data_IF_180589420215
#
_entry.id   IF_180589420215
#
_cell.length_a   1.000
_cell.length_b   1.000
_cell.length_c   1.000
_cell.angle_alpha   90.00
_cell.angle_beta   90.00
_cell.angle_gamma   90.00
#
_symmetry.space_group_name_H-M   'P 1'
#
loop_
_entity.id
_entity.type
_entity.pdbx_description
1 polymer ?
#
# COMPACT_ATOMS: atom_id res chain seq x y z
N UNK A 1 1.24 15.64 -7.21
CA UNK A 1 1.40 14.37 -7.65
C UNK A 1 2.97 14.40 -8.70
N UNK A 2 3.39 13.53 -8.09
CA UNK A 2 4.68 13.26 -8.74
C UNK A 2 5.20 13.42 -10.28
N UNK A 3 5.85 13.95 -11.32
CA UNK A 3 5.61 14.11 -12.44
C UNK A 3 5.82 12.90 -13.48
N UNK A 4 5.85 12.33 -14.36
CA UNK A 4 6.31 11.28 -14.94
C UNK A 4 7.56 11.83 -15.25
N UNK A 5 7.78 12.73 -15.48
CA UNK A 5 9.30 13.43 -15.85
C UNK A 5 10.11 12.90 -14.30
N UNK A 6 9.58 13.50 -12.96
CA UNK A 6 10.56 13.19 -11.87
C UNK A 6 10.73 11.30 -11.14
N UNK A 7 9.80 10.53 -12.45
CA UNK A 7 10.13 9.79 -12.11
C UNK A 7 10.84 9.06 -12.90
N UNK A 8 10.87 9.42 -14.31
CA UNK A 8 11.95 8.72 -14.94
C UNK A 8 13.17 9.51 -14.52
N UNK A 9 13.57 10.03 -13.38
CA UNK A 9 14.79 10.98 -13.26
C UNK A 9 14.64 10.15 -12.30
N UNK A 10 14.11 9.81 -10.99
CA UNK A 10 14.57 8.99 -10.01
C UNK A 10 14.80 7.30 -10.53
N UNK A 11 14.17 6.93 -11.20
CA UNK A 11 14.47 5.36 -11.73
C UNK A 11 15.97 5.53 -12.68
N UNK A 12 16.15 6.95 -12.93
CA UNK A 12 17.59 6.88 -13.89
C UNK A 12 19.26 6.80 -12.67
N UNK A 13 18.55 7.53 -11.20
CA UNK A 13 19.25 8.03 -10.51
C UNK A 13 19.40 6.76 -9.91
N UNK A 14 18.55 6.01 -9.33
CA UNK A 14 18.71 4.86 -8.75
C UNK A 14 19.41 3.58 -9.04
N UNK A 15 19.20 3.57 -10.71
CA UNK A 15 20.02 2.74 -11.76
C UNK A 15 21.14 3.11 -11.91
N UNK A 16 21.47 4.28 -11.67
CA UNK A 16 22.99 4.86 -11.76
C UNK A 16 23.77 4.48 -10.34
N UNK A 17 23.38 4.31 -9.19
CA UNK A 17 23.78 4.19 -7.84
C UNK A 17 23.74 1.94 -7.93
N UNK A 18 23.32 2.05 -8.97
CA UNK A 18 23.24 -0.08 -8.72
C UNK A 18 22.56 -0.74 -7.91
N UNK A 19 21.42 -0.43 -8.22
CA UNK A 19 19.96 -0.58 -8.05
C UNK A 19 19.57 -1.76 -8.96
N UNK A 20 19.23 -3.11 -9.05
CA UNK A 20 18.31 -3.31 -9.81
C UNK A 20 17.23 -2.85 -9.94
N UNK A 21 16.31 -3.67 -10.98
CA UNK A 21 14.98 -2.95 -11.59
C UNK A 21 14.05 -3.16 -10.54
N UNK A 22 14.44 -4.35 -9.61
CA UNK A 22 13.25 -4.99 -8.45
C UNK A 22 13.63 -3.87 -7.60
N UNK A 23 14.80 -3.88 -7.32
CA UNK A 23 14.85 -2.77 -5.82
C UNK A 23 14.36 -1.46 -6.01
N UNK A 24 15.05 -0.84 -7.07
CA UNK A 24 14.00 0.27 -8.40
C UNK A 24 12.25 0.12 -7.96
N UNK A 25 11.77 -0.81 -8.54
CA UNK A 25 10.60 -1.36 -8.04
C UNK A 25 9.43 -0.70 -6.63
N UNK A 26 10.46 -1.52 -5.41
CA UNK A 26 10.37 -1.39 -4.15
C UNK A 26 10.29 -0.06 -3.87
N UNK A 27 11.02 0.77 -4.25
CA UNK A 27 11.55 2.16 -3.67
C UNK A 27 10.78 2.92 -4.12
N UNK A 28 9.86 2.85 -5.42
CA UNK A 28 9.07 3.65 -6.18
C UNK A 28 7.71 3.11 -5.85
N UNK A 29 7.93 2.17 -5.11
CA UNK A 29 6.20 1.44 -5.33
C UNK A 29 5.43 1.03 -6.26
N UNK A 30 6.42 0.69 -7.37
CA UNK A 30 6.10 0.80 -8.88
C UNK A 30 6.58 -0.88 -9.26
N UNK A 31 5.33 -1.44 -9.83
CA UNK A 31 5.73 -2.91 -10.66
C UNK A 31 6.91 -2.69 -11.46
N UNK A 32 7.85 -4.12 -11.69
CA UNK A 32 9.39 -4.19 -11.99
C UNK A 32 8.65 -3.85 -13.58
N UNK A 33 7.68 -4.17 -14.05
CA UNK A 33 7.18 -3.61 -15.31
C UNK A 33 7.43 -1.97 -15.87
N UNK A 34 6.72 -1.42 -14.76
CA UNK A 34 6.47 -0.22 -14.73
C UNK A 34 8.02 0.77 -15.05
N UNK A 35 8.86 -0.30 -14.23
CA UNK A 35 10.42 0.19 -13.58
C UNK A 35 10.84 0.05 -15.02
N UNK A 36 10.78 -0.88 -15.58
CA UNK A 36 11.85 -1.24 -16.92
C UNK A 36 11.27 -0.62 -17.83
N UNK A 37 9.98 -0.31 -18.04
CA UNK A 37 9.23 0.65 -19.27
C UNK A 37 9.88 2.31 -18.78
N UNK A 38 10.15 2.72 -17.65
CA UNK A 38 10.92 3.85 -17.45
C UNK A 38 12.04 4.29 -17.63
N UNK A 39 12.89 3.00 -17.40
CA UNK A 39 14.41 2.48 -17.94
C UNK A 39 14.91 2.66 -19.26
N UNK A 40 13.72 1.86 -19.96
CA UNK A 40 13.98 1.25 -21.24
C UNK A 40 13.36 2.37 -22.57
N UNK A 41 12.57 3.01 -22.11
CA UNK A 41 11.81 4.34 -22.71
C UNK A 41 12.04 4.22 -24.21
N UNK A 42 11.39 3.43 -25.23
CA UNK A 42 11.67 3.70 -26.56
C UNK A 42 10.15 4.65 -26.90
N UNK A 43 10.94 6.26 -27.32
CA UNK A 43 9.92 7.34 -27.88
C UNK A 43 8.79 6.52 -28.78
N UNK A 44 7.58 6.10 -27.97
CA UNK A 44 6.86 6.55 -28.53
C UNK A 44 5.50 5.02 -28.73
N UNK A 45 6.24 4.11 -27.44
CA UNK A 45 5.19 3.04 -26.42
C UNK A 45 4.00 4.01 -25.70
N UNK A 46 3.12 3.62 -25.64
CA UNK A 46 2.22 4.45 -24.56
C UNK A 46 2.66 3.70 -23.08
N UNK A 47 2.37 4.13 -22.37
CA UNK A 47 3.02 4.17 -21.00
C UNK A 47 2.17 2.62 -20.17
N UNK A 48 2.43 2.17 -19.28
CA UNK A 48 1.72 1.22 -18.49
C UNK A 48 0.61 1.98 -17.92
N UNK A 49 -0.93 1.19 -18.38
CA UNK A 49 -1.93 2.02 -17.91
C UNK A 49 -2.36 1.78 -16.59
N UNK A 50 -1.68 3.43 -15.85
CA UNK A 50 -2.06 2.94 -14.58
C UNK A 50 -3.38 2.77 -13.56
N UNK A 51 -3.76 2.37 -13.07
CA UNK A 51 -5.16 2.35 -12.06
C UNK A 51 -4.90 2.61 -10.88
N UNK A 52 -5.26 4.13 -11.00
CA UNK A 52 -5.86 4.27 -9.86
C UNK A 52 -7.23 4.71 -9.43
N UNK A 53 -7.36 3.85 -8.36
CA UNK A 53 -8.33 3.51 -7.16
C UNK A 53 -8.99 5.02 -6.27
N UNK A 54 -9.76 5.73 -6.26
CA UNK A 54 -10.19 7.09 -6.29
C UNK A 54 -11.02 6.36 -5.04
N UNK A 55 -10.48 6.46 -3.39
CA UNK A 55 -11.42 5.27 -2.33
C UNK A 55 -12.22 7.26 -1.29
N UNK A 56 -12.30 8.71 -2.34
CA UNK A 56 -12.61 9.69 -1.60
C UNK A 56 -13.83 9.39 -1.28
N UNK A 57 -14.82 8.69 -2.30
CA UNK A 57 -16.33 8.10 -2.25
C UNK A 57 -16.60 7.29 -0.77
N UNK A 58 -15.54 6.78 -0.39
CA UNK A 58 -15.74 5.57 0.62
C UNK A 58 -15.37 6.69 2.19
N UNK A 59 -14.28 7.34 1.76
CA UNK A 59 -13.02 7.95 2.72
C UNK A 59 -14.01 9.41 3.09
N UNK A 60 -14.71 9.98 2.50
CA UNK A 60 -16.31 11.08 2.84
C UNK A 60 -16.97 10.56 3.45
N UNK A 61 -17.52 9.23 3.55
CA UNK A 61 -18.45 8.67 4.23
C UNK A 61 -18.28 7.92 5.87
N UNK A 62 -18.50 8.40 6.60
CA UNK A 62 -18.20 7.82 8.11
C UNK A 62 -18.75 6.47 8.37
N UNK A 63 -19.59 6.05 7.97
CA UNK A 63 -20.41 4.72 7.61
C UNK A 63 -19.80 3.42 6.78
N UNK A 64 -19.41 4.33 5.85
CA UNK A 64 -18.45 3.54 4.59
C UNK A 64 -17.35 3.63 5.29
N UNK A 65 -16.65 4.46 5.89
CA UNK A 65 -14.88 3.90 6.64
C UNK A 65 -15.28 2.41 7.74
N UNK A 66 -16.66 3.03 8.40
CA UNK A 66 -16.67 1.82 9.12
C UNK A 66 -17.13 0.39 9.17
N UNK A 67 -17.41 0.34 7.79
CA UNK A 67 -17.80 -0.90 7.05
C UNK A 67 -16.50 -1.40 6.45
N UNK A 68 -15.87 -0.46 5.92
CA UNK A 68 -14.19 -0.84 5.17
C UNK A 68 -13.21 -1.13 6.71
N UNK A 69 -13.37 -0.39 7.73
CA UNK A 69 -12.53 -1.36 8.93
C UNK A 69 -13.10 -2.26 9.34
N UNK A 70 -14.33 -2.83 9.07
CA UNK A 70 -15.15 -3.77 9.80
C UNK A 70 -14.44 -5.03 9.46
N UNK A 71 -14.74 -5.05 7.79
CA UNK A 71 -14.08 -5.50 6.56
C UNK A 71 -12.73 -5.77 6.81
N UNK A 72 -11.81 -5.08 6.97
CA UNK A 72 -10.03 -5.55 7.52
C UNK A 72 -10.18 -6.07 8.47
N UNK A 73 -10.97 -6.11 9.73
CA UNK A 73 -11.09 -6.75 11.11
C UNK A 73 -11.17 -8.15 10.79
N UNK A 74 -12.53 -8.45 10.26
CA UNK A 74 -13.03 -9.52 9.30
C UNK A 74 -11.81 -10.73 8.25
N UNK A 75 -11.31 -9.60 8.00
CA UNK A 75 -9.93 -10.54 7.15
C UNK A 75 -9.03 -10.96 7.69
N UNK A 76 -8.17 -9.87 8.40
CA UNK A 76 -7.19 -10.38 9.57
C UNK A 76 -7.56 -11.67 10.40
N UNK A 77 -8.91 -11.99 11.11
CA UNK A 77 -9.67 -12.81 11.94
C UNK A 77 -9.73 -13.82 11.05
N UNK A 78 -9.78 -14.30 9.67
CA UNK A 78 -9.57 -15.00 8.68
C UNK A 78 -8.23 -15.55 8.17
N UNK A 79 -7.34 -14.41 8.42
CA UNK A 79 -5.98 -14.63 8.31
C UNK A 79 -5.11 -16.15 9.50
N UNK A 80 -5.75 -15.30 10.57
CA UNK A 80 -5.49 -16.21 11.63
C UNK A 80 -5.81 -17.31 12.16
N UNK A 81 -7.03 -17.53 11.43
CA UNK A 81 -7.85 -19.18 11.75
C UNK A 81 -7.43 -19.73 10.40
N UNK A 82 -7.00 -18.93 9.52
CA UNK A 82 -6.21 -19.98 8.54
C UNK A 82 -4.93 -20.36 8.40
N UNK A 83 -4.17 -20.04 9.87
CA UNK A 83 -2.60 -19.93 9.78
C UNK A 83 -1.77 -19.08 8.99
N UNK A 84 -2.22 -18.50 8.13
CA UNK A 84 -1.74 -17.38 7.60
C UNK A 84 -0.82 -16.68 7.96
N UNK A 85 -1.25 -15.94 9.22
CA UNK A 85 -0.77 -15.03 10.56
C UNK A 85 -0.34 -16.08 11.58
N UNK A 86 1.38 -16.49 12.05
CA UNK A 86 1.60 -17.23 12.56
C UNK A 86 1.70 -16.19 13.97
N UNK A 87 0.27 -16.52 15.36
CA UNK A 87 0.00 -16.27 16.37
C UNK A 87 1.32 -17.23 17.15
N UNK A 88 1.65 -16.67 18.40
CA UNK A 88 2.14 -17.55 19.24
C UNK A 88 0.96 -18.12 19.90
N UNK A 89 0.86 -19.23 20.98
CA UNK A 89 0.41 -19.86 21.87
C UNK A 89 -0.05 -18.86 23.04
N UNK A 90 -1.54 -17.98 22.70
CA UNK A 90 -1.62 -17.36 24.24
C UNK A 90 -1.04 -15.87 23.66
N UNK A 91 -0.68 -15.65 22.76
CA UNK A 91 -0.23 -14.08 22.10
C UNK A 91 -1.80 -13.46 22.24
N UNK A 92 -1.73 -12.02 22.08
CA UNK A 92 -2.82 -11.16 21.66
C UNK A 92 -2.37 -11.21 20.28
N UNK A 93 -3.54 -11.25 19.63
CA UNK A 93 -3.48 -11.26 18.10
C UNK A 93 -2.79 -9.96 17.21
N UNK A 94 -2.91 -8.89 17.54
CA UNK A 94 -2.19 -7.75 17.58
C UNK A 94 -2.18 -6.62 18.99
N UNK A 95 -1.26 -5.50 19.15
CA UNK A 95 -1.07 -4.79 20.46
C UNK A 95 -1.43 -3.19 20.31
N UNK A 96 -1.04 -3.13 18.90
CA UNK A 96 -1.22 -1.99 18.21
C UNK A 96 -1.39 -1.82 16.62
N UNK A 97 -1.92 -0.81 16.28
CA UNK A 97 -2.69 -0.46 14.83
C UNK A 97 -1.79 0.60 14.73
N UNK A 98 -1.11 0.43 12.89
CA UNK A 98 -0.40 1.63 12.95
C UNK A 98 -1.04 2.34 11.50
N UNK A 99 -1.08 3.63 11.66
CA UNK A 99 -1.66 4.77 10.35
C UNK A 99 -0.69 5.35 9.61
N UNK A 100 -0.20 4.81 8.19
CA UNK A 100 0.44 5.41 7.65
C UNK A 100 -0.45 6.51 7.12
N UNK A 101 0.75 7.78 6.68
CA UNK A 101 -0.04 8.69 6.37
C UNK A 101 -1.49 9.63 6.83
N UNK A 102 -2.09 10.45 6.30
CA UNK A 102 -3.16 11.24 6.48
C UNK A 102 -4.28 10.01 6.32
N UNK A 103 -4.32 9.51 5.08
CA UNK A 103 -5.85 8.47 5.08
C UNK A 103 -5.30 7.39 5.62
N UNK A 104 -4.24 6.54 6.29
CA UNK A 104 -4.20 5.86 7.20
C UNK A 104 -4.85 6.06 8.42
N UNK A 105 -4.12 6.77 9.05
CA UNK A 105 -4.72 7.49 10.23
C UNK A 105 -6.23 7.23 10.72
N UNK A 106 -7.68 8.03 9.98
CA UNK A 106 -8.74 7.78 10.75
C UNK A 106 -8.97 6.03 10.49
N UNK A 107 -8.34 5.25 9.31
CA UNK A 107 -8.58 3.42 9.37
C UNK A 107 -8.03 3.09 10.65
N UNK A 108 -6.40 3.27 10.98
CA UNK A 108 -6.46 2.55 12.25
C UNK A 108 -6.54 2.78 13.53
N UNK A 109 -7.55 3.94 13.73
CA UNK A 109 -8.11 4.74 14.74
C UNK A 109 -9.65 3.94 15.14
N UNK A 110 -10.17 4.04 13.62
CA UNK A 110 -11.32 3.21 14.39
C UNK A 110 -11.15 1.46 14.09
N UNK A 111 -10.11 0.73 13.79
CA UNK A 111 -9.40 -0.48 13.49
C UNK A 111 -9.49 -0.88 15.09
N UNK A 112 -8.19 0.11 15.82
CA UNK A 112 -7.86 0.67 17.04
C UNK A 112 -9.76 0.23 18.30
N UNK A 113 -10.30 1.15 17.91
CA UNK A 113 -11.96 1.34 17.97
C UNK A 113 -12.60 0.15 18.46
N UNK A 114 -12.80 -0.66 17.37
CA UNK A 114 -13.01 -1.48 16.78
C UNK A 114 -12.55 -3.25 17.70
N UNK A 115 -11.41 -3.15 17.84
CA UNK A 115 -10.54 -4.07 18.46
C UNK A 115 -9.95 -3.92 19.72
N UNK A 116 -10.64 -2.84 20.88
CA UNK A 116 -9.93 -2.56 22.14
C UNK A 116 -8.88 -2.27 21.79
N UNK A 117 -7.23 -2.39 20.61
CA UNK A 117 -6.46 -2.12 20.93
C UNK A 117 -5.71 -0.74 20.86
N UNK A 118 -4.53 -0.34 21.47
CA UNK A 118 -4.16 1.54 21.99
C UNK A 118 -3.59 1.80 20.81
#
# INVERSE_FOLDING_TARGET
>A
MTSLDELINKAQILLSDGHSPEQIGDELSLSMETVTWLLTQQRGEEAPKDVHIDWTATSADARMLDLTTEMMIRRYEIAVEEGQIPLRSGEVDFDTVVGISLSGVPVATLIARGTGTR
#
